data_IF_041989046759
#
_entry.id   IF_041989046759
#
_cell.length_a   1.000
_cell.length_b   1.000
_cell.length_c   1.000
_cell.angle_alpha   90.00
_cell.angle_beta   90.00
_cell.angle_gamma   90.00
#
_symmetry.space_group_name_H-M   'P 1'
#
loop_
_entity.id
_entity.type
_entity.pdbx_description
1 polymer ?
#
# COMPACT_ATOMS: atom_id res chain seq x y z
N UNK A 1 -49.85 -9.20 30.44
CA UNK A 1 -48.52 -9.43 30.63
C UNK A 1 -48.24 -10.24 29.86
N UNK A 2 -46.41 -10.19 29.11
CA UNK A 2 -45.90 -11.01 28.76
C UNK A 2 -46.51 -11.52 27.50
N UNK A 3 -46.19 -11.65 26.30
CA UNK A 3 -44.34 -11.34 25.59
C UNK A 3 -44.68 -11.14 24.24
N UNK A 4 -44.58 -9.74 23.93
CA UNK A 4 -44.15 -9.22 22.26
C UNK A 4 -42.63 -10.06 22.21
N UNK A 5 -42.34 -10.52 21.66
CA UNK A 5 -40.69 -11.10 21.02
C UNK A 5 -40.46 -12.40 20.48
N UNK A 6 -40.60 -12.47 18.59
CA UNK A 6 -40.45 -13.26 17.87
C UNK A 6 -39.75 -12.87 16.72
N UNK A 7 -39.04 -11.64 16.28
CA UNK A 7 -38.94 -11.09 15.17
C UNK A 7 -37.71 -10.44 15.14
N UNK A 8 -36.35 -11.03 15.24
CA UNK A 8 -35.14 -10.77 15.39
C UNK A 8 -33.72 -12.13 15.19
N UNK A 9 -34.51 -12.56 14.65
CA UNK A 9 -33.33 -13.89 14.24
C UNK A 9 -33.09 -14.04 12.65
N UNK A 10 -32.66 -13.31 11.90
CA UNK A 10 -32.25 -12.96 10.32
C UNK A 10 -31.35 -11.96 9.94
N UNK A 11 -30.85 -10.83 10.83
CA UNK A 11 -29.91 -9.81 10.71
C UNK A 11 -28.72 -10.35 11.12
N UNK A 12 -27.20 -11.97 10.75
CA UNK A 12 -26.49 -11.94 11.31
C UNK A 12 -26.09 -13.16 10.40
N UNK A 13 -25.56 -12.53 9.03
CA UNK A 13 -25.05 -13.30 8.31
C UNK A 13 -24.08 -12.65 6.79
N UNK A 14 -23.90 -11.02 7.38
CA UNK A 14 -22.91 -10.30 6.73
C UNK A 14 -21.38 -9.96 7.45
N UNK A 15 -20.98 -11.17 7.99
CA UNK A 15 -19.59 -10.84 8.36
C UNK A 15 -18.45 -11.53 7.30
N UNK A 16 -18.65 -10.58 5.97
CA UNK A 16 -17.34 -10.72 5.13
C UNK A 16 -16.49 -11.14 5.63
N UNK A 17 -15.69 -12.24 5.88
CA UNK A 17 -14.14 -12.47 5.98
C UNK A 17 -13.45 -11.68 5.86
N UNK A 18 -13.22 -10.51 6.23
CA UNK A 18 -11.90 -9.43 5.84
C UNK A 18 -11.12 -10.71 5.86
N UNK A 19 -10.08 -10.80 4.79
CA UNK A 19 -8.72 -11.53 4.59
C UNK A 19 -7.93 -10.44 5.46
N UNK A 20 -7.59 -10.84 6.55
CA UNK A 20 -6.51 -9.99 7.40
C UNK A 20 -5.57 -11.04 7.18
N UNK A 21 -4.94 -10.08 6.05
CA UNK A 21 -3.25 -10.33 5.97
C UNK A 21 -2.68 -10.04 7.13
N UNK A 22 -2.15 -11.43 7.33
CA UNK A 22 -1.59 -11.78 8.65
C UNK A 22 -0.31 -11.46 8.52
N UNK A 23 -0.06 -10.02 8.96
CA UNK A 23 0.68 -9.10 9.08
C UNK A 23 1.83 -9.27 10.33
N UNK A 24 1.50 -10.26 10.83
CA UNK A 24 2.72 -11.37 12.19
C UNK A 24 4.26 -11.28 11.62
N UNK A 25 4.98 -10.29 11.76
CA UNK A 25 6.44 -10.05 11.56
C UNK A 25 6.86 -9.59 10.13
N UNK A 26 6.11 -8.44 9.65
CA UNK A 26 6.76 -7.17 8.78
C UNK A 26 7.51 -6.50 8.99
N UNK A 27 7.83 -5.99 8.47
CA UNK A 27 9.19 -5.19 8.20
C UNK A 27 9.07 -3.42 7.16
N UNK A 28 9.39 -2.51 7.39
CA UNK A 28 9.20 -1.54 6.41
C UNK A 28 10.72 -0.66 6.43
N UNK A 29 10.85 -0.05 5.30
CA UNK A 29 12.11 1.26 4.49
C UNK A 29 11.06 2.06 5.39
N UNK A 30 12.08 3.25 5.35
CA UNK A 30 11.86 4.52 5.86
C UNK A 30 10.75 4.82 4.41
N UNK A 31 10.08 5.95 4.93
CA UNK A 31 8.83 6.56 3.82
C UNK A 31 9.42 7.72 3.05
N UNK A 32 10.21 7.29 1.82
CA UNK A 32 10.73 8.36 0.72
C UNK A 32 9.45 9.25 0.36
N UNK A 33 9.56 10.66 -0.34
CA UNK A 33 8.72 11.31 -0.65
C UNK A 33 9.51 12.07 -2.02
N UNK A 34 8.85 11.71 -2.81
CA UNK A 34 9.43 12.24 -4.12
C UNK A 34 8.29 13.16 -4.87
N UNK A 35 8.68 14.28 -5.98
CA UNK A 35 7.82 14.95 -7.09
C UNK A 35 7.37 13.74 -7.91
N UNK A 36 6.63 13.84 -8.74
CA UNK A 36 5.84 12.86 -9.56
C UNK A 36 6.44 12.98 -11.29
N UNK A 37 7.26 14.24 -10.92
CA UNK A 37 8.37 14.78 -11.99
C UNK A 37 9.20 14.30 -11.99
N UNK A 38 10.34 13.57 -10.85
CA UNK A 38 11.16 12.87 -10.39
C UNK A 38 11.25 11.56 -11.14
N UNK A 39 9.78 11.10 -11.70
CA UNK A 39 9.66 9.40 -12.10
C UNK A 39 8.41 9.57 -13.27
N UNK A 40 9.29 9.61 -14.11
CA UNK A 40 8.69 10.05 -15.29
C UNK A 40 7.94 8.68 -16.01
N UNK A 41 8.50 7.59 -15.89
CA UNK A 41 8.05 6.15 -16.02
C UNK A 41 7.10 5.51 -15.03
N UNK A 42 7.05 6.45 -13.68
CA UNK A 42 6.10 5.90 -13.06
C UNK A 42 5.03 6.58 -12.92
N UNK A 43 5.32 7.78 -13.71
CA UNK A 43 3.67 8.61 -14.02
C UNK A 43 3.29 7.66 -15.00
N UNK A 44 4.07 7.57 -16.22
CA UNK A 44 3.11 6.90 -17.35
C UNK A 44 2.63 5.75 -17.02
N UNK A 45 2.82 4.95 -16.48
CA UNK A 45 2.51 3.58 -15.81
C UNK A 45 1.37 3.55 -14.54
N UNK A 46 1.28 4.71 -13.74
CA UNK A 46 0.48 4.83 -13.01
C UNK A 46 -0.81 5.53 -13.96
N UNK A 47 -0.61 6.22 -14.98
CA UNK A 47 -1.51 6.39 -15.99
C UNK A 47 -2.02 5.44 -16.87
N UNK A 48 -1.46 4.78 -17.00
CA UNK A 48 -1.75 3.69 -18.09
C UNK A 48 -2.36 2.28 -17.40
N UNK A 49 -1.68 1.93 -16.17
CA UNK A 49 -2.52 0.88 -15.45
C UNK A 49 -3.70 1.03 -14.60
N UNK A 50 -3.48 2.43 -13.43
CA UNK A 50 -4.15 2.85 -12.36
C UNK A 50 -5.55 3.38 -13.15
N UNK A 51 -5.49 4.25 -14.59
CA UNK A 51 -6.07 5.45 -15.15
C UNK A 51 -5.97 6.33 -14.44
N UNK A 52 -5.12 6.37 -13.54
CA UNK A 52 -4.34 8.16 -12.77
C UNK A 52 -3.99 8.87 -13.49
N UNK A 53 -4.19 10.27 -13.38
CA UNK A 53 -3.20 11.17 -13.90
C UNK A 53 -2.44 11.97 -12.97
N UNK A 54 -1.26 12.21 -12.97
CA UNK A 54 -0.41 13.01 -12.29
C UNK A 54 0.33 14.10 -12.93
N UNK A 55 0.29 15.14 -12.26
CA UNK A 55 1.54 16.65 -12.63
C UNK A 55 2.50 16.50 -11.87
N UNK A 56 3.70 17.07 -12.54
CA UNK A 56 4.57 17.10 -11.94
C UNK A 56 4.86 17.48 -10.38
N UNK A 57 4.42 18.39 -10.25
CA UNK A 57 4.26 18.68 -8.51
C UNK A 57 3.67 17.58 -7.48
N UNK A 58 2.68 16.92 -8.36
CA UNK A 58 2.04 15.78 -7.50
C UNK A 58 3.20 14.82 -6.65
N UNK A 59 2.43 14.48 -5.51
CA UNK A 59 3.05 13.92 -4.53
C UNK A 59 3.33 12.67 -5.05
N UNK A 60 4.65 11.54 -4.59
CA UNK A 60 4.86 9.87 -4.61
C UNK A 60 5.47 10.07 -3.50
N UNK A 61 4.67 9.19 -2.59
CA UNK A 61 5.47 8.49 -1.32
C UNK A 61 5.56 6.84 -1.21
N UNK A 62 6.72 6.23 -1.01
CA UNK A 62 6.95 5.11 -1.59
C UNK A 62 7.93 4.81 -0.15
N UNK A 63 7.73 3.32 -0.14
CA UNK A 63 8.49 2.54 0.98
C UNK A 63 8.40 0.61 0.76
N UNK A 64 9.53 0.54 0.76
CA UNK A 64 9.89 -1.52 0.47
C UNK A 64 8.67 -1.88 1.75
N UNK A 65 8.23 -2.95 1.84
CA UNK A 65 7.95 -4.04 2.69
C UNK A 65 8.35 -5.23 2.62
N UNK A 66 8.97 -6.11 3.91
CA UNK A 66 9.83 -7.04 3.69
C UNK A 66 8.78 -7.93 4.58
N UNK A 67 8.76 -9.53 4.28
CA UNK A 67 7.85 -10.21 5.30
C UNK A 67 8.96 -10.72 6.60
N UNK A 68 8.76 -11.11 7.79
CA UNK A 68 9.66 -11.73 8.36
C UNK A 68 10.60 -12.29 8.22
N UNK A 69 10.40 -13.10 7.22
CA UNK A 69 11.77 -13.82 6.52
C UNK A 69 12.60 -13.27 5.71
N UNK A 70 12.12 -11.86 5.25
CA UNK A 70 13.04 -10.89 4.28
C UNK A 70 13.02 -11.29 3.08
N UNK A 71 11.90 -11.91 2.82
CA UNK A 71 12.19 -13.18 1.20
C UNK A 71 11.56 -12.34 -0.10
N UNK A 72 10.22 -11.73 0.57
CA UNK A 72 9.44 -10.96 -0.44
C UNK A 72 9.75 -9.13 -0.04
N UNK A 73 9.43 -8.66 -1.73
CA UNK A 73 9.92 -7.17 -1.60
C UNK A 73 8.81 -6.80 -2.10
N UNK A 74 7.97 -6.30 -1.26
CA UNK A 74 6.79 -4.91 -1.72
C UNK A 74 7.20 -3.56 -2.08
N UNK A 75 7.41 -2.91 -3.16
CA UNK A 75 6.94 -1.64 -3.10
C UNK A 75 5.79 -1.16 -2.74
N UNK A 76 5.78 0.11 -1.99
CA UNK A 76 4.11 0.19 -1.37
C UNK A 76 4.41 2.02 -2.15
N UNK A 77 3.55 1.97 -2.60
CA UNK A 77 3.26 3.21 -3.14
C UNK A 77 1.70 4.28 -2.72
N UNK A 78 1.82 5.32 -2.13
CA UNK A 78 0.55 6.29 -2.24
C UNK A 78 0.80 7.52 -3.28
N UNK A 79 0.52 7.74 -4.21
CA UNK A 79 0.44 8.65 -5.51
C UNK A 79 -0.98 9.51 -5.15
N UNK A 80 -0.40 10.60 -4.66
CA UNK A 80 -1.49 12.03 -4.67
C UNK A 80 -1.60 13.42 -5.65
N UNK A 81 -2.74 13.61 -6.23
CA UNK A 81 -2.50 14.42 -6.88
C UNK A 81 -3.57 15.89 -5.99
N UNK A 82 -2.59 16.48 -6.11
CA UNK A 82 -1.95 18.39 -5.51
C UNK A 82 -3.75 18.67 -5.69
N UNK A 83 -4.06 18.87 -7.25
CA UNK A 83 -5.16 20.30 -7.66
C UNK A 83 -6.30 19.49 -7.18
N UNK A 84 -7.11 18.04 -7.54
CA UNK A 84 -7.97 17.62 -7.03
C UNK A 84 -8.23 16.83 -5.78
N UNK A 85 -6.99 16.59 -5.02
CA UNK A 85 -7.37 15.97 -3.54
C UNK A 85 -7.41 14.54 -3.77
N UNK A 86 -7.72 13.56 -5.04
CA UNK A 86 -7.40 11.89 -5.15
C UNK A 86 -6.02 11.65 -5.17
N UNK A 87 -6.43 10.44 -4.87
CA UNK A 87 -4.97 9.58 -4.60
C UNK A 87 -5.19 8.02 -5.20
N UNK A 88 -4.24 7.14 -5.41
CA UNK A 88 -4.23 5.55 -5.64
C UNK A 88 -3.20 5.32 -5.05
N UNK A 89 -3.83 4.12 -4.16
CA UNK A 89 -2.32 3.52 -3.74
C UNK A 89 -2.29 1.74 -4.33
N UNK A 90 -1.40 1.55 -4.27
CA UNK A 90 -0.56 0.18 -5.22
C UNK A 90 0.85 -0.58 -4.62
N UNK A 91 1.04 -1.76 -5.27
CA UNK A 91 2.12 -2.19 -4.95
C UNK A 91 2.51 -2.74 -6.07
N UNK A 92 4.25 -2.49 -6.63
CA UNK A 92 4.81 -3.34 -7.52
C UNK A 92 5.74 -3.90 -7.37
N UNK A 93 6.26 -5.24 -7.80
CA UNK A 93 7.40 -6.17 -7.83
C UNK A 93 8.36 -5.42 -8.55
N UNK A 94 10.01 -5.77 -8.23
CA UNK A 94 10.98 -5.66 -9.04
C UNK A 94 10.82 -7.23 -9.92
N UNK A 95 10.63 -7.23 -10.77
CA UNK A 95 10.73 -8.40 -11.72
C UNK A 95 12.63 -8.44 -12.47
N UNK A 96 13.01 -9.69 -11.92
CA UNK A 96 14.65 -9.71 -11.81
C UNK A 96 14.83 -10.19 -13.17
N UNK A 97 14.21 -10.12 -14.14
CA UNK A 97 14.24 -9.65 -15.80
C UNK A 97 14.33 -8.39 -16.40
N UNK A 98 13.87 -7.61 -15.63
CA UNK A 98 14.07 -6.17 -15.72
C UNK A 98 12.70 -5.96 -16.85
N UNK A 99 11.39 -6.95 -16.77
CA UNK A 99 10.51 -6.69 -16.96
C UNK A 99 9.33 -5.63 -16.07
N UNK A 100 8.76 -5.33 -16.30
CA UNK A 100 7.94 -4.17 -15.44
C UNK A 100 6.87 -4.49 -15.10
N UNK A 101 6.49 -5.27 -13.87
CA UNK A 101 5.37 -5.48 -13.46
C UNK A 101 3.61 -5.20 -13.43
N UNK A 102 3.01 -4.98 -14.32
CA UNK A 102 1.46 -4.47 -13.56
C UNK A 102 1.93 -3.94 -12.32
N UNK A 103 1.38 -2.39 -12.30
CA UNK A 103 0.78 -2.15 -10.97
C UNK A 103 -0.36 -2.49 -10.34
N UNK A 104 -0.41 -3.16 -9.08
CA UNK A 104 -1.71 -3.99 -8.48
C UNK A 104 -2.07 -2.85 -7.50
N UNK A 105 -3.39 -2.34 -8.11
CA UNK A 105 -4.01 -1.29 -7.05
C UNK A 105 -4.47 -1.94 -5.84
N UNK A 106 -3.68 -1.12 -4.35
CA UNK A 106 -4.18 -2.11 -3.12
C UNK A 106 -5.75 -0.97 -2.32
N UNK A 107 -6.61 -1.20 -1.51
CA UNK A 107 -7.00 -0.28 -1.15
C UNK A 107 -6.30 0.41 -0.16
N UNK A 108 -6.36 1.29 0.47
CA UNK A 108 -5.97 2.61 1.46
C UNK A 108 -5.55 1.61 2.51
N UNK A 109 -6.66 0.96 3.22
CA UNK A 109 -6.62 0.07 4.01
C UNK A 109 -4.89 -0.90 4.16
N UNK A 110 -5.30 -1.05 2.91
CA UNK A 110 -3.82 -2.13 3.15
C UNK A 110 -2.32 -1.34 3.45
N UNK A 111 -2.40 -0.02 2.50
CA UNK A 111 -1.43 0.82 2.36
C UNK A 111 -0.93 1.59 4.21
N UNK A 112 -2.27 1.70 4.58
CA UNK A 112 -1.84 1.99 6.26
C UNK A 112 -1.37 0.67 7.62
N UNK A 113 -2.20 0.00 6.52
CA UNK A 113 -1.81 -1.25 7.39
C UNK A 113 -0.25 -1.96 7.35
N UNK A 114 0.73 -1.77 6.07
CA UNK A 114 2.16 -1.84 5.81
C UNK A 114 2.62 -0.13 6.17
N UNK A 115 2.56 0.82 6.16
CA UNK A 115 2.89 1.65 7.01
C UNK A 115 3.29 1.25 8.86
N UNK A 116 2.28 0.65 9.37
CA UNK A 116 2.27 0.08 10.44
C UNK A 116 3.38 -0.96 10.91
N UNK A 117 4.21 -1.52 9.93
CA UNK A 117 4.97 -2.48 9.79
C UNK A 117 6.08 -2.31 10.46
N UNK A 118 7.16 -2.92 11.48
CA UNK A 118 8.09 -2.14 11.96
C UNK A 118 8.72 -1.76 11.18
N UNK A 119 9.95 -0.99 11.50
CA UNK A 119 11.19 0.03 11.14
C UNK A 119 12.65 -0.65 11.58
N UNK A 120 13.31 -1.48 11.11
CA UNK A 120 14.56 -1.57 11.30
C UNK A 120 15.38 -0.92 12.49
N UNK A 121 16.24 -1.01 13.26
CA UNK A 121 16.89 0.18 13.78
C UNK A 121 18.32 0.28 12.70
N UNK A 122 18.28 1.20 12.32
CA UNK A 122 19.61 1.34 11.67
C UNK A 122 20.32 0.72 12.38
N UNK A 123 21.43 -0.17 11.88
CA UNK A 123 22.76 0.04 12.48
C UNK A 123 23.62 1.14 11.90
N UNK A 124 23.90 2.03 12.75
CA UNK A 124 24.70 3.18 12.30
C UNK A 124 26.22 2.24 12.07
N UNK A 125 26.36 1.83 10.53
CA UNK A 125 27.93 1.57 10.44
C UNK A 125 28.83 2.69 11.10
N UNK A 126 29.63 1.53 11.97
CA UNK A 126 30.94 2.23 12.78
C UNK A 126 31.91 1.55 12.00
N UNK A 127 32.21 2.79 11.01
CA UNK A 127 33.42 2.47 9.93
C UNK A 127 34.89 2.58 11.45
N UNK A 128 35.32 1.24 11.47
CA UNK A 128 36.72 1.33 12.55
C UNK A 128 37.78 1.19 11.39
#
# INVERSE_FOLDING_TARGET
MKAILCVAVQLMLCIGTMAFVDLVGCERGLVELHKAKDFPWLRQMIKRDLKFEMDDADTIAAFTVHDKDLDEIDHVVFAGNQENGKAVTFIYESLEDGERAPLNRIPYSIYYRYLECEVPAHEEDTES
#
